data_IF_243658236166
#
_entry.id   IF_243658236166
#
_cell.length_a   1.000
_cell.length_b   1.000
_cell.length_c   1.000
_cell.angle_alpha   90.00
_cell.angle_beta   90.00
_cell.angle_gamma   90.00
#
_symmetry.space_group_name_H-M   'P 1'
#
loop_
_entity.id
_entity.type
_entity.pdbx_description
1 polymer ?
#
# COMPACT_ATOMS: atom_id res chain seq x y z
N UNK A 1 10.09 19.99 7.48
CA UNK A 1 10.18 19.61 6.54
C UNK A 1 8.56 18.86 6.46
N UNK A 2 7.88 18.93 5.22
CA UNK A 2 6.59 18.65 5.43
C UNK A 2 5.60 17.04 5.04
N UNK A 3 5.95 16.77 6.48
CA UNK A 3 6.16 15.25 6.63
C UNK A 3 4.76 14.40 6.05
N UNK A 4 3.32 15.57 5.94
CA UNK A 4 2.41 15.21 5.29
C UNK A 4 2.75 14.93 3.33
N UNK A 5 3.62 15.89 2.88
CA UNK A 5 3.87 15.86 1.57
C UNK A 5 4.41 14.50 1.13
N UNK A 6 5.69 14.44 1.99
CA UNK A 6 6.24 13.61 2.12
C UNK A 6 6.15 12.04 2.07
N UNK A 7 4.78 11.49 2.88
CA UNK A 7 4.30 10.66 2.73
C UNK A 7 3.44 10.38 1.33
N UNK A 8 2.76 11.43 1.22
CA UNK A 8 1.60 11.23 -0.01
C UNK A 8 2.38 11.32 -1.26
N UNK A 9 4.05 11.45 -1.87
CA UNK A 9 4.18 11.36 -2.44
C UNK A 9 5.02 10.27 -2.66
N UNK A 10 5.51 9.34 -1.54
CA UNK A 10 5.90 8.03 -1.50
C UNK A 10 4.50 6.83 -1.76
N UNK A 11 3.50 7.52 -1.04
CA UNK A 11 1.92 6.46 -1.39
C UNK A 11 1.67 6.53 -2.73
N UNK A 12 1.37 7.65 -3.51
CA UNK A 12 1.15 8.21 -4.83
C UNK A 12 2.36 7.35 -6.13
N UNK A 13 3.30 7.33 -5.08
CA UNK A 13 4.43 6.79 -6.15
C UNK A 13 4.24 5.42 -6.08
N UNK A 14 4.26 4.67 -5.09
CA UNK A 14 3.21 2.86 -4.73
C UNK A 14 2.21 2.50 -5.65
N UNK A 15 1.37 3.54 -5.72
CA UNK A 15 -0.57 3.25 -6.25
C UNK A 15 0.27 3.43 -7.81
N UNK A 16 0.68 4.24 -8.23
CA UNK A 16 1.37 4.13 -9.73
C UNK A 16 2.15 3.48 -9.91
N UNK A 17 3.65 2.99 -9.55
CA UNK A 17 4.50 2.30 -9.72
C UNK A 17 4.46 1.44 -11.39
N UNK A 18 3.39 0.51 -10.52
CA UNK A 18 3.30 -1.05 -11.42
C UNK A 18 2.97 -0.65 -12.84
N UNK A 19 1.99 0.12 -12.70
CA UNK A 19 0.78 0.87 -13.80
C UNK A 19 2.02 1.45 -14.91
N UNK A 20 2.69 1.60 -14.62
CA UNK A 20 3.71 2.72 -15.57
C UNK A 20 4.39 1.86 -16.15
N UNK A 21 4.60 0.21 -15.91
CA UNK A 21 5.06 -0.83 -16.93
C UNK A 21 4.37 -1.88 -17.42
N UNK A 22 2.86 -2.01 -17.51
CA UNK A 22 2.23 -3.32 -17.41
C UNK A 22 1.42 -2.68 -18.33
N UNK A 23 0.94 -3.37 -19.49
CA UNK A 23 0.36 -3.36 -20.61
C UNK A 23 -1.11 -3.67 -20.30
N UNK A 24 -2.26 -2.52 -20.72
CA UNK A 24 -3.43 -2.54 -19.92
C UNK A 24 -3.66 -1.91 -18.86
N UNK A 25 -2.75 -1.49 -17.95
CA UNK A 25 -3.04 -0.78 -17.29
C UNK A 25 -2.74 1.24 -17.34
N UNK A 26 -3.43 1.77 -16.63
CA UNK A 26 -3.54 2.80 -16.87
C UNK A 26 -3.94 4.18 -15.76
N UNK A 27 -2.66 5.18 -15.92
CA UNK A 27 -2.80 6.20 -14.73
C UNK A 27 -3.51 7.55 -15.75
N UNK A 28 -4.02 8.18 -14.49
CA UNK A 28 -4.18 9.75 -15.01
C UNK A 28 -3.82 10.38 -13.77
N UNK A 29 -2.69 11.49 -14.08
CA UNK A 29 -2.38 12.69 -12.82
C UNK A 29 -2.58 13.71 -13.63
N UNK A 30 -3.05 14.41 -12.08
CA UNK A 30 -3.57 16.03 -12.48
C UNK A 30 -2.68 16.08 -11.14
N UNK A 31 -3.14 17.83 -10.99
CA UNK A 31 -2.20 18.34 -9.74
C UNK A 31 -3.07 17.99 -8.75
N UNK A 32 -4.09 17.68 -8.53
CA UNK A 32 -5.36 17.38 -6.87
C UNK A 32 -4.79 15.72 -6.61
N UNK A 33 -4.91 14.80 -7.73
CA UNK A 33 -5.23 13.20 -8.06
C UNK A 33 -3.82 12.61 -8.88
N UNK A 34 -3.83 11.29 -8.41
CA UNK A 34 -3.68 10.13 -9.45
C UNK A 34 -4.51 9.40 -9.36
N UNK A 35 -5.42 9.14 -10.55
CA UNK A 35 -6.01 7.55 -10.45
C UNK A 35 -5.75 6.29 -11.45
N UNK A 36 -5.37 5.48 -10.76
CA UNK A 36 -4.80 3.90 -11.37
C UNK A 36 -5.96 3.36 -11.82
N UNK A 37 -6.08 2.38 -12.56
CA UNK A 37 -6.67 1.46 -13.49
C UNK A 37 -5.77 0.50 -13.55
N UNK A 38 -5.51 -0.82 -12.47
CA UNK A 38 -4.71 -1.85 -12.85
C UNK A 38 -5.22 -2.88 -13.82
N UNK A 39 -5.85 -2.76 -14.82
CA UNK A 39 -7.06 -3.81 -15.62
C UNK A 39 -7.67 -4.64 -15.23
N UNK A 40 -7.65 -5.04 -13.61
CA UNK A 40 -8.52 -6.12 -12.80
C UNK A 40 -9.24 -5.45 -11.93
N UNK A 41 -10.54 -6.26 -11.61
CA UNK A 41 -11.51 -5.95 -10.17
C UNK A 41 -11.17 -5.87 -9.07
N UNK A 42 -10.10 -4.89 -8.69
CA UNK A 42 -9.52 -5.20 -7.59
C UNK A 42 -9.48 -3.40 -6.90
N UNK A 43 -10.14 -3.31 -5.60
CA UNK A 43 -9.88 -1.90 -5.39
C UNK A 43 -8.39 -1.77 -4.38
N UNK A 44 -7.82 -2.87 -3.93
CA UNK A 44 -6.48 -3.22 -3.60
C UNK A 44 -5.65 -2.25 -4.35
N UNK A 45 -5.42 -2.39 -5.99
CA UNK A 45 -4.93 -1.35 -7.22
C UNK A 45 -5.73 -0.55 -7.82
N UNK A 46 -7.03 -0.93 -7.94
CA UNK A 46 -7.64 0.63 -8.57
C UNK A 46 -7.94 1.55 -7.59
N UNK A 47 -6.91 2.35 -7.44
CA UNK A 47 -6.70 3.79 -6.61
C UNK A 47 -6.63 5.17 -6.96
N UNK A 48 -7.43 5.67 -6.31
CA UNK A 48 -7.40 7.42 -6.53
C UNK A 48 -7.07 7.92 -5.05
N UNK A 49 -5.63 8.87 -5.44
CA UNK A 49 -4.83 9.13 -4.38
C UNK A 49 -5.06 10.67 -4.71
N UNK A 50 -5.86 11.30 -3.44
CA UNK A 50 -5.89 12.70 -3.52
C UNK A 50 -4.76 12.89 -2.82
N UNK A 51 -3.80 13.54 -3.70
CA UNK A 51 -2.65 14.67 -3.49
C UNK A 51 -2.99 16.29 -2.86
N UNK A 52 -4.33 16.74 -3.27
CA UNK A 52 -4.98 18.12 -2.60
C UNK A 52 -6.77 17.55 -2.63
N UNK A 53 -6.94 17.51 -1.09
CA UNK A 53 -8.39 17.92 -0.44
C UNK A 53 -9.18 19.14 -1.22
N UNK A 54 -8.41 20.44 -1.47
CA UNK A 54 -8.82 21.83 -1.48
C UNK A 54 -8.49 21.27 -3.65
N UNK A 55 -9.40 20.89 -4.28
CA UNK A 55 -9.28 20.54 -5.78
C UNK A 55 -9.09 21.73 -6.33
N UNK A 56 -7.83 21.76 -6.86
CA UNK A 56 -7.47 23.45 -8.22
C UNK A 56 -8.81 22.92 -9.50
N UNK A 57 -9.00 21.73 -9.83
CA UNK A 57 -9.65 21.21 -11.30
C UNK A 57 -10.94 20.93 -10.89
N UNK A 58 -11.38 20.89 -9.89
CA UNK A 58 -12.66 21.47 -9.58
C UNK A 58 -13.28 19.26 -9.43
N UNK A 59 -13.97 19.56 -8.85
CA UNK A 59 -14.79 18.39 -7.94
C UNK A 59 -15.22 17.35 -9.23
N UNK A 60 -15.96 17.79 -10.38
CA UNK A 60 -16.84 17.21 -11.06
C UNK A 60 -15.80 16.37 -12.25
N UNK A 61 -14.09 16.87 -12.49
CA UNK A 61 -13.55 15.98 -12.94
C UNK A 61 -13.12 14.61 -11.96
N UNK A 62 -13.32 14.40 -10.51
CA UNK A 62 -13.20 13.34 -9.69
C UNK A 62 -13.86 12.54 -9.62
N UNK A 63 -15.36 13.33 -9.86
CA UNK A 63 -16.77 12.41 -10.32
C UNK A 63 -17.00 11.68 -11.67
N UNK A 64 -15.96 11.76 -12.73
CA UNK A 64 -15.95 11.05 -13.93
C UNK A 64 -14.60 10.32 -13.85
N UNK A 65 -13.76 10.78 -12.54
CA UNK A 65 -13.17 9.17 -12.38
C UNK A 65 -13.74 7.97 -11.79
N UNK A 66 -14.68 8.50 -10.64
CA UNK A 66 -15.37 7.46 -10.08
C UNK A 66 -16.30 6.94 -10.96
N UNK A 67 -16.63 7.75 -11.77
CA UNK A 67 -17.92 6.76 -12.53
C UNK A 67 -17.58 6.25 -13.83
N UNK A 68 -16.19 6.48 -14.53
CA UNK A 68 -15.33 5.46 -15.01
C UNK A 68 -15.40 3.63 -14.36
N UNK A 69 -15.05 4.06 -13.07
CA UNK A 69 -14.90 3.08 -12.89
C UNK A 69 -16.50 1.89 -12.48
N UNK A 70 -17.47 2.49 -12.11
CA UNK A 70 -18.34 2.29 -11.97
C UNK A 70 -19.35 1.80 -13.50
N UNK A 71 -18.80 2.04 -14.31
CA UNK A 71 -19.36 1.97 -15.74
C UNK A 71 -18.68 0.49 -16.51
N UNK A 72 -17.07 0.24 -15.94
CA UNK A 72 -16.29 -0.55 -15.92
C UNK A 72 -16.71 -1.90 -14.77
N UNK A 73 -17.52 -1.63 -14.25
CA UNK A 73 -17.89 -2.78 -12.73
C UNK A 73 -16.84 -3.31 -12.19
N UNK A 74 -15.51 -2.21 -11.77
CA UNK A 74 -14.92 -2.25 -11.12
C UNK A 74 -14.72 -1.51 -9.42
N UNK A 75 -14.47 -2.70 -8.80
CA UNK A 75 -14.41 -1.74 -7.21
C UNK A 75 -12.78 -1.75 -7.16
N UNK A 76 -13.07 -0.20 -6.96
CA UNK A 76 -12.08 1.02 -6.83
C UNK A 76 -12.01 1.95 -5.29
N UNK A 77 -10.89 2.43 -4.59
CA UNK A 77 -10.47 3.35 -3.70
C UNK A 77 -10.29 4.24 -3.68
N UNK A 78 -10.83 5.65 -3.29
CA UNK A 78 -10.03 6.62 -3.15
C UNK A 78 -9.50 7.09 -1.39
N UNK A 79 -8.66 7.56 -1.81
CA UNK A 79 -7.58 7.34 -0.60
C UNK A 79 -7.19 8.98 -0.30
N UNK A 80 -7.57 9.63 0.70
CA UNK A 80 -7.80 11.05 1.31
C UNK A 80 -6.77 11.54 2.58
N UNK A 81 -6.25 12.53 2.57
CA UNK A 81 -5.40 12.86 3.79
C UNK A 81 -6.75 13.60 4.88
N UNK A 82 -6.99 12.90 6.18
CA UNK A 82 -8.57 13.16 6.91
C UNK A 82 -7.87 14.70 7.59
N UNK A 83 -8.39 16.04 7.15
CA UNK A 83 -8.14 17.04 7.59
C UNK A 83 -9.07 17.86 8.20
N UNK A 84 -9.48 18.50 9.69
CA UNK A 84 -10.81 18.21 10.36
C UNK A 84 -11.22 19.54 9.70
N UNK A 85 -10.90 20.47 8.92
CA UNK A 85 -11.19 21.47 7.92
C UNK A 85 -11.85 21.17 6.69
N UNK A 86 -11.86 20.05 5.87
CA UNK A 86 -11.94 19.48 4.59
C UNK A 86 -13.43 18.02 4.62
N UNK A 87 -13.99 18.34 5.71
CA UNK A 87 -15.32 17.83 5.55
C UNK A 87 -15.95 17.84 4.03
N UNK A 88 -16.01 18.64 3.61
CA UNK A 88 -16.83 18.63 2.12
C UNK A 88 -16.19 17.80 1.44
N UNK A 89 -15.19 17.21 1.17
CA UNK A 89 -14.73 16.46 -0.01
C UNK A 89 -15.19 14.85 0.10
N UNK A 90 -14.86 14.80 1.30
CA UNK A 90 -15.26 13.55 1.70
C UNK A 90 -16.47 12.78 1.80
N UNK A 91 -17.67 13.96 2.23
CA UNK A 91 -19.14 14.23 2.27
C UNK A 91 -19.49 14.23 0.69
N UNK A 92 -18.82 14.59 -0.36
CA UNK A 92 -19.23 14.58 -1.96
C UNK A 92 -19.02 13.47 -2.31
N UNK A 93 -17.90 12.38 -2.02
CA UNK A 93 -17.39 11.06 -2.19
C UNK A 93 -18.41 10.44 -1.64
N UNK A 94 -19.14 10.44 -0.23
CA UNK A 94 -20.35 9.97 -0.27
C UNK A 94 -21.29 9.65 -0.65
N UNK A 95 -21.57 10.96 -1.19
CA UNK A 95 -23.07 11.50 -2.19
C UNK A 95 -23.12 10.30 -2.86
N UNK A 96 -21.86 10.59 -3.89
CA UNK A 96 -21.85 9.56 -5.33
C UNK A 96 -21.90 8.08 -4.74
N UNK A 97 -21.81 7.65 -3.61
CA UNK A 97 -22.12 6.43 -3.23
C UNK A 97 -20.77 5.62 -3.13
N UNK A 98 -19.99 6.03 -2.35
CA UNK A 98 -18.70 5.78 -1.65
C UNK A 98 -18.91 5.46 -0.61
N UNK A 99 -18.41 4.45 0.36
CA UNK A 99 -18.20 3.90 1.64
C UNK A 99 -17.61 4.73 2.16
N UNK A 100 -17.28 4.98 3.39
CA UNK A 100 -15.86 4.72 4.28
C UNK A 100 -15.44 3.16 4.90
N UNK A 101 -14.40 2.73 4.68
CA UNK A 101 -14.11 1.52 5.19
C UNK A 101 -12.93 1.10 6.00
N UNK A 102 -11.66 2.14 5.87
CA UNK A 102 -10.81 2.38 6.94
C UNK A 102 -10.59 3.54 7.59
N UNK A 103 -9.84 3.78 8.38
CA UNK A 103 -8.92 4.88 8.85
C UNK A 103 -7.78 4.69 9.01
N UNK A 104 -6.81 5.14 8.62
CA UNK A 104 -5.04 4.60 8.88
C UNK A 104 -4.49 5.88 9.34
N UNK A 105 -3.24 5.80 10.46
CA UNK A 105 -2.83 6.58 11.09
C UNK A 105 -1.54 7.02 10.37
N UNK A 106 -1.24 7.88 9.15
CA UNK A 106 -0.05 7.98 8.77
C UNK A 106 1.14 8.69 9.71
N UNK A 107 2.48 7.78 9.48
CA UNK A 107 3.63 7.66 10.32
C UNK A 107 4.88 7.86 9.79
N UNK A 108 5.72 8.60 10.20
CA UNK A 108 7.33 8.98 9.51
C UNK A 108 7.97 8.11 10.78
N UNK A 109 9.23 8.30 10.57
CA UNK A 109 10.10 7.56 10.74
C UNK A 109 11.75 8.23 10.44
N UNK A 110 12.76 8.94 11.13
CA UNK A 110 14.15 9.42 10.41
C UNK A 110 14.77 7.81 11.00
N UNK A 111 15.16 7.68 9.63
CA UNK A 111 16.08 6.54 9.49
C UNK A 111 17.64 6.90 10.32
N UNK A 112 18.29 8.11 10.60
CA UNK A 112 19.15 8.16 11.37
C UNK A 112 18.63 8.27 13.15
N UNK A 113 17.78 8.06 13.66
CA UNK A 113 17.74 7.88 14.56
C UNK A 113 17.26 6.86 15.52
N UNK A 114 16.81 5.58 14.43
CA UNK A 114 15.77 4.44 14.79
C UNK A 114 17.14 3.78 14.86
N UNK A 115 16.77 2.47 15.20
CA UNK A 115 17.72 1.36 15.26
C UNK A 115 16.83 -0.11 15.01
N UNK A 116 16.38 -0.39 14.29
CA UNK A 116 16.06 -1.78 14.26
C UNK A 116 16.33 -2.81 15.05
N UNK A 117 15.52 -3.50 16.30
CA UNK A 117 16.08 -4.76 16.49
C UNK A 117 15.20 -6.12 16.20
N UNK A 118 15.95 -6.85 15.28
CA UNK A 118 15.73 -8.15 14.33
C UNK A 118 15.49 -9.07 15.50
N UNK A 119 14.59 -9.70 16.15
CA UNK A 119 14.17 -10.75 17.05
C UNK A 119 13.68 -11.69 15.56
N UNK A 120 14.64 -12.42 15.31
CA UNK A 120 14.05 -13.51 14.24
C UNK A 120 13.95 -14.76 14.89
N UNK A 121 12.64 -15.08 14.87
CA UNK A 121 12.00 -16.79 15.28
C UNK A 121 12.78 -17.81 14.83
N UNK A 122 13.10 -19.00 15.63
CA UNK A 122 13.96 -19.91 15.16
C UNK A 122 13.45 -20.22 13.92
N UNK A 123 14.19 -20.62 12.69
CA UNK A 123 13.82 -21.50 11.95
C UNK A 123 12.85 -20.91 10.65
N UNK A 124 13.35 -19.24 11.50
CA UNK A 124 12.21 -18.48 9.98
C UNK A 124 13.67 -17.85 9.57
N UNK A 125 13.33 -17.03 8.25
CA UNK A 125 14.62 -16.70 7.03
C UNK A 125 13.55 -15.33 6.38
N UNK A 126 14.06 -14.29 6.08
CA UNK A 126 13.60 -13.34 5.24
C UNK A 126 14.67 -13.15 3.75
N UNK A 127 14.04 -13.68 2.52
CA UNK A 127 14.29 -13.50 1.57
C UNK A 127 13.56 -12.31 0.33
N UNK A 128 14.60 -12.04 -0.01
CA UNK A 128 14.08 -10.81 -1.43
C UNK A 128 12.94 -12.13 -2.52
N UNK A 129 12.00 -11.27 -3.23
CA UNK A 129 11.21 -11.76 -4.24
C UNK A 129 12.26 -11.65 -5.33
N UNK A 130 12.66 -12.14 -6.42
CA UNK A 130 12.91 -12.09 -7.41
C UNK A 130 12.98 -13.26 -8.55
N UNK A 131 12.61 -13.80 -8.37
CA UNK A 131 11.71 -14.91 -9.85
C UNK A 131 10.27 -14.77 -9.55
N UNK A 132 9.93 -15.45 -10.87
CA UNK A 132 8.10 -15.22 -10.83
C UNK A 132 7.59 -16.39 -10.19
N UNK A 133 8.16 -17.33 -9.97
CA UNK A 133 7.77 -18.26 -8.70
C UNK A 133 7.57 -17.40 -7.45
N UNK A 134 8.96 -17.21 -7.10
CA UNK A 134 8.51 -16.20 -5.26
C UNK A 134 7.56 -14.70 -5.97
N UNK A 135 7.71 -14.13 -6.74
CA UNK A 135 6.22 -12.81 -6.95
C UNK A 135 4.57 -13.76 -7.26
N UNK A 136 4.51 -14.89 -7.66
CA UNK A 136 3.57 -15.38 -7.35
C UNK A 136 3.63 -16.02 -5.81
N UNK A 137 4.34 -16.48 -5.02
CA UNK A 137 4.22 -16.70 -4.03
C UNK A 137 4.07 -15.43 -2.84
N UNK A 138 4.77 -14.25 -3.57
CA UNK A 138 4.05 -12.99 -2.80
C UNK A 138 2.31 -12.59 -2.78
N UNK A 139 2.39 -12.67 -3.99
CA UNK A 139 0.32 -12.17 -4.06
C UNK A 139 -0.15 -13.21 -3.73
N UNK A 140 -0.17 -14.35 -3.48
CA UNK A 140 -0.88 -15.75 -2.55
C UNK A 140 -0.55 -15.42 -1.27
N UNK A 141 0.22 -15.11 -0.45
CA UNK A 141 0.59 -14.63 0.52
C UNK A 141 -0.37 -13.45 1.27
N UNK A 142 -0.48 -12.60 -0.03
CA UNK A 142 -1.26 -11.55 0.23
C UNK A 142 -2.56 -11.32 -0.05
N UNK A 143 -3.48 -12.18 -1.22
CA UNK A 143 -4.20 -12.86 -1.25
C UNK A 143 -5.63 -13.32 -0.20
N UNK A 144 -4.59 -14.05 0.57
CA UNK A 144 -5.15 -14.75 1.63
C UNK A 144 -5.52 -14.27 2.93
N UNK A 145 -5.33 -12.52 2.64
CA UNK A 145 -6.08 -11.75 3.41
C UNK A 145 -7.51 -11.47 2.87
N UNK A 146 -8.05 -11.61 1.83
CA UNK A 146 -9.29 -11.59 1.33
C UNK A 146 -9.82 -12.97 1.74
N UNK A 147 -9.59 -14.15 2.50
CA UNK A 147 -9.82 -15.27 2.07
C UNK A 147 -10.71 -16.05 0.95
N UNK A 148 -12.00 -16.12 0.78
CA UNK A 148 -12.14 -16.64 -0.43
C UNK A 148 -12.91 -15.48 -1.26
N UNK A 149 -12.95 -14.31 -1.50
CA UNK A 149 -13.53 -13.13 -1.94
C UNK A 149 -12.84 -13.33 -3.49
N UNK A 150 -13.76 -12.67 -4.09
CA UNK A 150 -13.25 -11.83 -5.44
C UNK A 150 -11.69 -11.25 -5.55
N UNK A 151 -11.25 -10.12 -4.42
CA UNK A 151 -10.36 -9.56 -4.35
C UNK A 151 -9.26 -10.26 -4.14
N UNK A 152 -9.51 -11.70 -3.36
CA UNK A 152 -8.18 -12.48 -3.05
C UNK A 152 -7.90 -13.02 -4.45
N UNK A 153 -8.61 -13.34 -5.39
CA UNK A 153 -8.51 -13.96 -6.60
C UNK A 153 -8.03 -12.65 -7.90
N UNK A 154 -8.23 -12.00 -8.00
CA UNK A 154 -7.56 -10.58 -8.40
C UNK A 154 -6.48 -10.17 -8.00
N UNK A 155 -6.31 -10.73 -6.12
CA UNK A 155 -4.52 -9.99 -5.69
C UNK A 155 -3.91 -10.72 -6.40
N UNK A 156 -4.19 -11.87 -6.23
CA UNK A 156 -2.91 -13.09 -7.24
C UNK A 156 -2.99 -12.85 -8.29
N UNK A 157 -4.50 -12.67 -9.07
CA UNK A 157 -3.81 -12.47 -11.12
C UNK A 157 -2.90 -11.42 -11.21
N UNK A 158 -3.03 -10.30 -10.41
CA UNK A 158 -2.35 -8.81 -10.40
C UNK A 158 -0.63 -9.26 -10.26
N UNK A 159 -0.25 -9.94 -8.68
CA UNK A 159 0.94 -10.57 -9.05
C UNK A 159 1.26 -11.24 -9.84
N UNK A 160 0.83 -12.11 -10.43
CA UNK A 160 0.46 -13.50 -11.38
C UNK A 160 1.14 -12.60 -12.98
N UNK A 161 0.50 -11.32 -12.97
CA UNK A 161 0.72 -10.51 -14.46
C UNK A 161 2.17 -10.30 -14.50
N UNK A 162 2.71 -9.44 -13.32
CA UNK A 162 3.55 -8.97 -13.16
C UNK A 162 5.20 -9.50 -12.74
N UNK A 163 4.91 -10.74 -12.51
CA UNK A 163 5.70 -11.93 -12.21
C UNK A 163 7.36 -11.69 -13.18
N UNK A 164 6.90 -11.95 -14.09
CA UNK A 164 7.41 -11.82 -15.37
C UNK A 164 8.29 -10.02 -15.43
N UNK A 165 8.09 -9.30 -15.06
CA UNK A 165 8.62 -7.94 -15.18
C UNK A 165 9.69 -7.94 -14.41
N UNK A 166 11.02 -7.28 -14.79
CA UNK A 166 11.94 -6.74 -13.61
C UNK A 166 11.25 -5.99 -12.43
N UNK A 167 10.31 -4.97 -12.93
CA UNK A 167 9.73 -4.01 -11.99
C UNK A 167 10.05 -4.32 -10.55
N UNK A 168 9.89 -5.85 -9.83
CA UNK A 168 10.21 -6.31 -8.60
C UNK A 168 11.66 -6.38 -8.14
N UNK A 169 12.56 -6.45 -9.27
CA UNK A 169 13.94 -6.40 -9.32
C UNK A 169 14.26 -5.29 -9.06
N UNK A 170 14.00 -3.93 -9.54
CA UNK A 170 13.79 -2.76 -9.44
C UNK A 170 14.58 -1.83 -8.20
N UNK A 171 15.17 -0.56 -8.02
CA UNK A 171 15.68 0.00 -6.43
C UNK A 171 14.16 0.32 -6.13
N UNK A 172 12.99 0.19 -6.59
CA UNK A 172 12.06 1.87 -6.75
C UNK A 172 10.82 1.09 -6.00
N UNK A 173 11.02 -0.85 -6.00
CA UNK A 173 9.85 -1.85 -5.55
C UNK A 173 10.91 -3.01 -5.28
N UNK A 174 11.00 -3.45 -3.77
CA UNK A 174 11.46 -4.36 -3.52
C UNK A 174 10.52 -5.52 -2.79
N UNK A 175 10.43 -6.92 -2.89
CA UNK A 175 9.14 -7.67 -2.55
C UNK A 175 10.04 -8.65 -1.90
N UNK A 176 9.18 -8.93 -0.55
CA UNK A 176 10.08 -9.94 0.47
C UNK A 176 9.72 -10.92 0.90
N UNK A 177 10.08 -11.93 1.09
CA UNK A 177 9.30 -13.49 1.51
C UNK A 177 9.76 -14.11 2.64
N UNK A 178 9.10 -13.78 4.08
CA UNK A 178 9.63 -14.83 5.53
C UNK A 178 9.20 -16.41 5.42
N UNK A 179 9.76 -16.65 5.44
CA UNK A 179 10.21 -18.29 5.37
C UNK A 179 10.01 -18.93 6.85
N UNK A 180 9.05 -19.94 6.93
CA UNK A 180 9.12 -20.86 8.39
C UNK A 180 8.94 -22.07 7.93
N UNK A 181 9.53 -22.97 7.75
CA UNK A 181 9.93 -24.26 7.69
C UNK A 181 9.81 -24.59 6.33
N UNK A 182 10.49 -23.77 5.44
CA UNK A 182 10.41 -23.78 3.92
C UNK A 182 9.02 -23.10 3.10
N UNK A 183 7.79 -23.11 3.81
CA UNK A 183 6.93 -22.36 3.42
C UNK A 183 6.70 -20.36 3.95
N UNK A 184 5.77 -20.02 2.86
CA UNK A 184 6.19 -18.42 2.45
C UNK A 184 4.65 -18.03 3.73
N UNK A 185 5.00 -17.68 5.19
CA UNK A 185 4.59 -17.20 5.68
C UNK A 185 3.85 -16.06 6.26
N UNK A 186 4.75 -14.81 5.88
CA UNK A 186 4.50 -13.70 5.78
C UNK A 186 5.51 -12.87 4.54
N UNK A 187 5.04 -11.53 4.38
CA UNK A 187 5.42 -10.50 3.03
C UNK A 187 5.85 -9.66 3.23
N UNK A 188 6.75 -8.55 2.84
CA UNK A 188 6.06 -7.02 2.86
C UNK A 188 6.74 -6.37 1.36
N UNK A 189 6.43 -5.42 1.43
CA UNK A 189 7.42 -4.50 0.78
C UNK A 189 8.05 -3.35 1.01
N UNK A 190 9.10 -2.74 0.23
CA UNK A 190 9.49 -1.39 0.39
C UNK A 190 9.20 -0.95 -1.08
N UNK A 191 9.01 0.74 -0.98
CA UNK A 191 9.24 1.61 -1.88
C UNK A 191 9.81 2.84 -2.00
N UNK A 192 10.52 2.86 -2.40
CA UNK A 192 11.83 3.59 -3.07
C UNK A 192 11.51 4.87 -3.49
N UNK A 193 10.53 5.99 -3.01
CA UNK A 193 10.50 7.04 -3.64
C UNK A 193 11.91 7.83 -3.76
N UNK A 194 11.87 9.23 -4.30
CA UNK A 194 12.99 10.01 -4.01
C UNK A 194 13.11 10.54 -2.53
N UNK A 195 12.37 10.98 -1.83
CA UNK A 195 12.44 11.28 -0.41
C UNK A 195 12.23 10.55 0.69
N UNK A 196 11.93 9.36 0.55
CA UNK A 196 11.53 8.22 1.87
C UNK A 196 11.19 6.84 0.84
N UNK A 197 11.45 6.39 1.95
CA UNK A 197 10.93 4.95 2.06
C UNK A 197 9.78 4.37 2.42
N UNK A 198 8.75 3.81 1.39
CA UNK A 198 7.94 3.41 2.57
C UNK A 198 7.80 1.84 2.76
N UNK A 199 7.05 1.52 3.74
CA UNK A 199 7.09 0.23 4.06
C UNK A 199 5.41 -0.25 4.23
N UNK A 200 5.34 -1.54 3.04
CA UNK A 200 4.00 -1.30 2.82
C UNK A 200 3.82 -2.95 2.87
N UNK A 201 2.58 -3.64 2.34
CA UNK A 201 2.08 -4.80 1.64
C UNK A 201 2.75 -6.39 3.40
N UNK A 202 2.83 -5.44 4.70
CA UNK A 202 2.81 -6.59 5.24
C UNK A 202 1.73 -7.55 5.81
N UNK A 203 1.63 -8.84 5.37
CA UNK A 203 0.70 -9.71 5.39
C UNK A 203 1.28 -11.08 6.55
N UNK A 204 1.19 -11.49 7.24
CA UNK A 204 1.33 -12.79 7.67
C UNK A 204 -0.08 -13.60 7.55
N UNK A 205 -0.16 -14.80 7.02
CA UNK A 205 -0.40 -15.95 7.50
C UNK A 205 -1.68 -16.15 8.21
N UNK A 206 -3.04 -16.43 8.57
CA UNK A 206 -3.75 -16.05 9.51
C UNK A 206 -3.41 -17.31 10.82
N UNK A 207 -3.17 -18.50 10.26
CA UNK A 207 -2.71 -19.69 11.13
C UNK A 207 -1.20 -19.44 11.67
N UNK A 208 -0.52 -18.53 11.46
CA UNK A 208 1.06 -18.38 11.64
C UNK A 208 0.73 -16.95 12.61
N UNK A 209 0.10 -16.16 12.84
CA UNK A 209 -0.53 -14.54 13.72
C UNK A 209 0.33 -15.04 14.64
N UNK A 210 0.57 -13.85 15.88
CA UNK A 210 1.19 -14.01 16.98
C UNK A 210 2.17 -14.67 17.39
N UNK A 211 2.93 -15.28 15.98
CA UNK A 211 4.26 -16.17 16.30
C UNK A 211 5.42 -15.05 16.20
N UNK A 212 5.30 -13.99 15.79
CA UNK A 212 6.45 -12.63 15.64
C UNK A 212 6.72 -12.44 14.69
N UNK A 213 6.27 -13.41 13.56
CA UNK A 213 7.10 -13.24 12.03
C UNK A 213 6.19 -11.78 11.49
N UNK A 214 5.53 -11.12 11.56
CA UNK A 214 5.38 -10.07 11.37
C UNK A 214 5.83 -8.90 11.78
N UNK A 215 6.24 -8.81 12.52
CA UNK A 215 7.28 -8.11 13.65
C UNK A 215 8.52 -8.31 13.25
N UNK A 216 9.28 -9.58 12.96
CA UNK A 216 10.21 -9.97 12.09
C UNK A 216 10.57 -9.57 10.81
N UNK A 217 9.62 -9.63 10.28
CA UNK A 217 9.03 -9.20 8.79
C UNK A 217 9.35 -7.56 8.86
N UNK A 218 8.99 -6.48 9.78
CA UNK A 218 8.62 -5.12 9.71
C UNK A 218 9.90 -4.15 9.87
N UNK A 219 11.02 -5.04 11.23
CA UNK A 219 12.39 -4.76 11.46
C UNK A 219 13.16 -5.35 10.36
N UNK A 220 13.03 -6.15 9.87
CA UNK A 220 13.91 -6.08 8.90
C UNK A 220 13.82 -5.40 7.76
N UNK A 221 12.55 -5.43 6.84
CA UNK A 221 12.06 -4.21 6.39
C UNK A 221 12.98 -2.70 6.54
N UNK A 222 12.97 -2.38 7.87
CA UNK A 222 13.36 -1.12 8.30
C UNK A 222 15.04 -1.16 8.45
N UNK A 223 15.66 -2.46 8.54
CA UNK A 223 16.62 -2.31 8.18
C UNK A 223 17.42 -2.43 6.84
N UNK A 224 16.50 -2.77 5.91
CA UNK A 224 16.40 -2.85 4.66
C UNK A 224 16.69 -1.36 3.44
N UNK A 225 15.92 -0.67 4.67
CA UNK A 225 15.02 0.84 4.56
C UNK A 225 16.60 1.89 5.00
N UNK A 226 17.67 1.34 5.95
CA UNK A 226 18.54 2.09 6.35
C UNK A 226 19.78 1.70 5.31
N UNK A 227 19.66 0.78 4.34
CA UNK A 227 20.90 0.69 3.51
C UNK A 227 20.97 2.20 2.31
N UNK A 228 19.42 3.02 2.19
CA UNK A 228 19.02 4.16 1.24
C UNK A 228 19.82 5.45 1.87
N UNK A 229 20.42 6.26 1.51
CA UNK A 229 21.18 7.42 1.96
C UNK A 229 19.77 8.34 2.51
N UNK A 230 20.75 8.68 3.84
CA UNK A 230 19.56 9.46 4.97
C UNK A 230 18.07 10.22 4.29
N UNK A 231 17.06 9.68 4.13
CA UNK A 231 15.87 9.43 4.24
C UNK A 231 15.52 9.05 5.29
N UNK A 232 13.50 9.10 5.26
CA UNK A 232 12.46 9.23 5.68
C UNK A 232 12.39 7.53 5.60
N UNK A 233 11.38 7.49 6.61
CA UNK A 233 10.86 6.16 6.36
C UNK A 233 9.14 6.29 6.74
N UNK A 234 7.99 5.93 5.65
CA UNK A 234 6.74 6.54 5.98
C UNK A 234 6.13 5.00 5.97
N UNK A 235 4.67 4.77 6.50
CA UNK A 235 3.68 3.66 6.29
C UNK A 235 2.53 4.88 7.01
N UNK A 236 1.16 3.94 6.40
CA UNK A 236 0.22 3.73 6.77
C UNK A 236 0.13 2.83 8.17
N UNK A 237 -0.32 2.64 9.18
CA UNK A 237 -0.84 2.18 10.18
C UNK A 237 -2.53 2.01 10.45
N UNK A 238 -2.80 0.66 10.62
CA UNK A 238 -3.84 0.62 10.87
C UNK A 238 -4.09 0.69 12.68
N UNK A 239 -5.26 0.59 12.92
CA UNK A 239 -5.50 0.74 14.68
C UNK A 239 -4.69 -0.77 15.71
N UNK A 240 -5.21 -1.49 14.86
CA UNK A 240 -4.05 -2.71 15.32
C UNK A 240 -2.29 -2.71 15.35
N UNK A 241 -2.43 -1.98 14.40
CA UNK A 241 -0.73 -2.02 13.86
C UNK A 241 0.02 -0.76 14.45
N UNK A 242 -0.79 0.04 15.09
CA UNK A 242 0.20 1.13 15.46
C UNK A 242 1.00 1.23 16.59
N UNK A 243 1.05 0.53 17.32
CA UNK A 243 2.13 0.37 18.18
C UNK A 243 3.19 -0.36 18.05
N UNK A 244 3.20 -1.17 17.02
CA UNK A 244 4.78 -2.16 16.70
C UNK A 244 5.43 -0.58 16.36
N UNK A 245 4.42 0.07 15.87
CA UNK A 245 5.17 1.04 14.84
C UNK A 245 5.89 2.53 15.34
N UNK A 246 5.00 2.86 16.75
CA UNK A 246 5.33 3.51 17.69
C UNK A 246 6.84 3.13 18.16
N UNK A 247 6.65 1.98 18.94
CA UNK A 247 7.81 1.63 19.84
C UNK A 247 9.26 1.72 18.76
N UNK A 248 9.11 1.32 17.65
CA UNK A 248 10.39 1.56 16.78
C UNK A 248 10.35 2.49 16.15
N UNK A 249 10.05 3.77 17.18
CA UNK A 249 10.31 5.27 16.56
C UNK A 249 9.52 6.51 15.81
N UNK A 250 8.20 5.30 14.84
CA UNK A 250 7.43 6.56 14.41
C UNK A 250 6.56 6.95 14.59
N UNK A 251 6.42 8.46 13.95
CA UNK A 251 5.34 9.36 14.94
C UNK A 251 4.47 9.37 13.90
N UNK A 252 2.88 9.94 14.62
CA UNK A 252 2.26 10.33 14.09
C UNK A 252 1.97 11.41 13.30
N UNK A 253 1.81 11.38 12.18
CA UNK A 253 1.70 13.18 11.45
C UNK A 253 0.31 13.11 10.71
N UNK A 254 -0.41 12.00 10.79
CA UNK A 254 -1.79 12.65 10.43
C UNK A 254 -2.82 11.49 10.42
N UNK A 255 -3.80 11.59 9.62
CA UNK A 255 -4.96 10.69 9.38
C UNK A 255 -5.13 10.40 7.72
N UNK A 256 -5.09 9.02 7.25
CA UNK A 256 -5.98 8.38 5.84
C UNK A 256 -6.79 8.06 6.08
N UNK A 257 -8.22 8.43 5.51
CA UNK A 257 -9.40 7.85 5.20
C UNK A 257 -9.52 7.22 3.89
N UNK A 258 -10.02 5.39 3.79
CA UNK A 258 -10.02 5.08 2.81
C UNK A 258 -11.53 4.83 2.11
N UNK A 259 -12.42 5.68 1.48
CA UNK A 259 -13.43 5.53 0.53
C UNK A 259 -13.12 4.33 -0.42
N UNK A 260 -14.37 3.56 -0.59
CA UNK A 260 -14.79 2.33 -1.57
C UNK A 260 -16.15 2.84 -2.12
N UNK A 261 -15.97 1.19 -3.51
CA UNK A 261 -17.47 1.37 -4.31
C UNK A 261 -17.50 -0.60 -4.31
N UNK A 262 -16.99 -1.01 -3.37
CA UNK A 262 -16.83 -2.58 -3.69
C UNK A 262 -18.34 -3.04 -3.13
N UNK A 263 -18.71 -2.56 -2.15
CA UNK A 263 -20.54 -2.50 -1.74
C UNK A 263 -21.18 -2.36 -2.79
N UNK A 264 -21.47 -1.97 -4.02
CA UNK A 264 -21.74 -1.38 -5.13
C UNK A 264 -22.28 -2.67 -6.00
N UNK A 265 -20.77 -3.63 -5.86
CA UNK A 265 -20.26 -4.46 -7.09
C UNK A 265 -20.64 -5.57 -6.48
N UNK A 266 -20.49 -6.28 -5.27
CA UNK A 266 -21.11 -7.53 -4.35
C UNK A 266 -22.05 -7.58 -4.33
#
# INVERSE_FOLDING_TARGET
MNYKQLLLENFAFKTSYVAQFVPGMSIKKTKDYIAVDCGLPADTFNIITLLNNNLTEGIEKLYKEVEYYYQRNFPMSVWLWDEEQERDIKSELIKIGLKEVEQNIAMVADLKTISPTINMPVSFTIQQASSPGQINKFGETLADLFGTSEEGIHVQAFYNQISNLDICNSENLKLFLGLYEGEVVTVGSLICSKDSIGIYDIATKEGMRGRGFGSAMFNFLLQEAHKFKNTYCVLQASPDGINIYKKSGFQAIGKMTVLENRHLIE
#
